data_IF_774409266340
#
_entry.id   IF_774409266340
#
_cell.length_a   1.000
_cell.length_b   1.000
_cell.length_c   1.000
_cell.angle_alpha   90.00
_cell.angle_beta   90.00
_cell.angle_gamma   90.00
#
_symmetry.space_group_name_H-M   'P 1'
#
loop_
_entity.id
_entity.type
_entity.pdbx_description
1 polymer ?
#
# COMPACT_ATOMS: atom_id res chain seq x y z
N UNK A 1 -9.29 59.08 15.12
CA UNK A 1 -10.47 59.36 16.13
C UNK A 1 -11.34 58.34 15.41
N UNK A 2 -11.85 57.04 16.44
CA UNK A 2 -12.97 56.33 17.16
C UNK A 2 -12.05 55.10 17.28
N UNK A 3 -11.74 55.17 18.69
CA UNK A 3 -11.73 54.11 19.53
C UNK A 3 -12.67 53.36 19.95
N UNK A 4 -12.90 51.83 20.10
CA UNK A 4 -14.41 51.43 20.76
C UNK A 4 -13.41 50.12 21.07
N UNK A 5 -13.28 49.83 22.64
CA UNK A 5 -12.86 48.89 23.69
C UNK A 5 -13.73 48.03 23.58
N UNK A 6 -13.28 46.68 23.91
CA UNK A 6 -13.24 45.92 25.49
C UNK A 6 -14.75 44.93 25.64
N UNK A 7 -14.50 43.82 25.49
CA UNK A 7 -15.42 42.46 26.10
C UNK A 7 -14.91 41.22 26.37
N UNK A 8 -13.69 41.07 27.44
CA UNK A 8 -13.32 39.77 27.98
C UNK A 8 -15.18 39.32 29.08
N UNK A 9 -14.99 37.55 28.65
CA UNK A 9 -15.94 37.44 29.75
C UNK A 9 -15.47 35.80 29.76
N UNK A 10 -14.50 35.44 30.81
CA UNK A 10 -13.70 34.66 31.62
C UNK A 10 -15.16 33.84 31.99
N UNK A 11 -15.44 32.51 31.89
CA UNK A 11 -16.74 31.65 33.04
C UNK A 11 -15.60 30.39 33.21
N UNK A 12 -15.21 30.18 34.59
CA UNK A 12 -14.59 28.93 34.85
C UNK A 12 -15.32 28.19 36.07
N UNK A 13 -16.28 27.07 35.72
CA UNK A 13 -16.78 26.58 36.30
C UNK A 13 -15.90 24.73 36.81
N UNK A 14 -15.75 24.97 38.00
CA UNK A 14 -15.16 23.53 38.44
C UNK A 14 -16.37 22.74 39.07
N UNK A 15 -16.34 21.46 39.13
CA UNK A 15 -17.42 20.88 39.71
C UNK A 15 -16.23 19.11 40.55
N UNK A 16 -16.08 19.45 41.43
CA UNK A 16 -15.92 17.47 42.54
C UNK A 16 -16.37 17.24 41.96
N UNK A 17 -16.32 15.83 42.18
CA UNK A 17 -17.29 15.06 42.10
C UNK A 17 -16.48 13.45 42.89
N UNK A 18 -16.16 13.64 43.97
CA UNK A 18 -15.62 12.33 44.59
C UNK A 18 -16.57 11.38 44.99
N UNK A 19 -16.52 9.77 44.69
CA UNK A 19 -17.34 9.00 44.79
C UNK A 19 -16.50 7.24 45.04
N UNK A 20 -15.88 7.14 46.38
CA UNK A 20 -15.35 5.97 46.54
C UNK A 20 -16.15 4.65 46.83
N UNK A 21 -15.14 3.61 46.66
CA UNK A 21 -15.41 2.88 47.16
C UNK A 21 -16.32 1.42 46.53
N UNK A 22 -15.23 -0.07 46.90
CA UNK A 22 -15.89 -0.99 46.19
C UNK A 22 -14.77 -1.73 46.01
N UNK A 23 -14.28 -2.90 47.13
CA UNK A 23 -13.32 -3.50 47.14
C UNK A 23 -13.81 -4.96 47.34
N UNK A 24 -13.46 -5.88 45.91
CA UNK A 24 -12.64 -7.33 46.15
C UNK A 24 -13.70 -8.55 45.94
N UNK A 25 -13.87 -9.71 46.03
CA UNK A 25 -12.36 -10.05 45.60
C UNK A 25 -11.78 -11.64 45.21
N UNK A 26 -11.24 -11.91 45.10
CA UNK A 26 -10.52 -13.19 44.73
C UNK A 26 -11.58 -14.16 43.49
N UNK A 27 -10.30 -14.95 43.17
CA UNK A 27 -10.93 -16.33 41.98
C UNK A 27 -9.89 -16.37 40.99
N UNK A 28 -8.48 -17.29 41.31
CA UNK A 28 -7.54 -17.84 40.67
C UNK A 28 -8.15 -19.36 41.10
N UNK A 29 -7.71 -20.50 40.37
CA UNK A 29 -7.08 -20.57 39.24
C UNK A 29 -7.26 -21.82 37.92
N UNK A 30 -6.23 -21.82 37.22
CA UNK A 30 -6.55 -22.37 35.77
C UNK A 30 -6.52 -23.63 35.94
N UNK A 31 -7.27 -24.54 35.38
CA UNK A 31 -6.17 -25.97 35.41
C UNK A 31 -5.67 -26.38 34.38
N UNK A 32 -4.39 -26.66 34.27
CA UNK A 32 -3.41 -27.40 33.18
C UNK A 32 -3.93 -28.40 32.73
N UNK A 33 -4.16 -29.13 31.61
CA UNK A 33 -3.68 -30.21 30.86
C UNK A 33 -3.61 -30.94 29.96
N UNK A 34 -2.12 -31.58 30.52
CA UNK A 34 -0.60 -31.93 29.61
C UNK A 34 -1.55 -32.84 28.85
N UNK A 35 -0.77 -33.29 27.85
CA UNK A 35 -0.12 -34.43 26.99
C UNK A 35 -0.93 -35.41 26.09
N UNK A 36 -0.43 -35.22 24.96
CA UNK A 36 0.06 -36.42 24.24
C UNK A 36 0.66 -36.41 23.25
N UNK A 37 1.47 -36.90 23.28
CA UNK A 37 2.93 -37.12 22.38
C UNK A 37 2.21 -38.38 21.80
N UNK A 38 2.17 -38.70 19.86
CA UNK A 38 1.67 -40.07 19.55
C UNK A 38 3.18 -39.75 18.37
N UNK A 39 3.66 -40.79 18.58
CA UNK A 39 4.75 -41.66 17.68
C UNK A 39 4.72 -41.32 16.71
N UNK A 40 5.57 -41.35 15.77
CA UNK A 40 6.19 -41.69 14.64
C UNK A 40 6.08 -43.29 13.99
N UNK A 41 5.37 -43.98 12.56
CA UNK A 41 6.05 -44.97 12.40
C UNK A 41 7.13 -44.77 11.08
N UNK A 42 8.32 -45.16 10.81
CA UNK A 42 9.24 -44.69 9.97
C UNK A 42 8.57 -46.01 9.19
N UNK A 43 8.47 -46.53 7.85
CA UNK A 43 8.25 -47.14 7.02
C UNK A 43 9.05 -46.81 5.11
N UNK A 44 9.96 -47.93 5.72
CA UNK A 44 10.75 -48.46 4.82
C UNK A 44 10.59 -48.03 3.47
N UNK A 45 11.72 -47.31 2.50
CA UNK A 45 12.13 -47.87 1.39
C UNK A 45 12.63 -49.13 0.53
N UNK A 46 11.46 -49.26 -0.89
CA UNK A 46 12.59 -50.13 -1.73
C UNK A 46 13.02 -49.02 -2.45
N UNK A 47 14.37 -49.55 -3.23
CA UNK A 47 14.59 -50.27 -4.06
C UNK A 47 14.92 -49.99 -6.02
N UNK A 48 15.55 -49.91 -6.78
CA UNK A 48 16.03 -49.26 -7.80
C UNK A 48 15.91 -50.47 -8.45
N UNK A 49 15.40 -50.07 -9.62
CA UNK A 49 15.42 -50.88 -11.14
C UNK A 49 15.24 -50.28 -12.44
N UNK A 50 15.54 -50.95 -13.54
CA UNK A 50 16.86 -50.46 -14.09
C UNK A 50 16.54 -49.34 -15.31
N UNK A 51 17.71 -49.03 -16.30
CA UNK A 51 18.27 -48.04 -17.28
C UNK A 51 16.97 -48.19 -18.26
N UNK A 52 16.59 -47.64 -18.65
CA UNK A 52 16.26 -47.33 -20.19
C UNK A 52 16.77 -46.15 -21.51
N UNK A 53 17.23 -46.81 -22.42
CA UNK A 53 17.99 -45.91 -23.43
C UNK A 53 17.01 -45.17 -23.72
N UNK A 54 17.43 -44.25 -24.85
CA UNK A 54 17.37 -42.57 -24.82
C UNK A 54 16.52 -42.90 -26.93
N UNK A 55 15.19 -42.57 -26.18
CA UNK A 55 14.46 -41.91 -27.66
C UNK A 55 14.41 -40.36 -27.93
N UNK A 56 15.03 -40.09 -29.13
CA UNK A 56 15.58 -39.21 -29.69
C UNK A 56 13.77 -38.28 -30.51
N UNK A 57 13.83 -37.48 -30.38
CA UNK A 57 13.28 -36.37 -31.12
C UNK A 57 11.89 -35.92 -30.74
N UNK A 58 11.75 -34.50 -30.21
CA UNK A 58 10.53 -33.90 -29.81
C UNK A 58 10.61 -32.52 -29.69
N UNK A 59 9.69 -31.33 -30.88
CA UNK A 59 10.50 -30.13 -30.65
C UNK A 59 10.10 -29.58 -29.54
N UNK A 60 11.58 -28.70 -29.22
CA UNK A 60 10.93 -27.53 -28.08
C UNK A 60 10.23 -26.72 -28.43
N UNK A 61 8.99 -27.26 -28.09
CA UNK A 61 8.10 -25.92 -27.80
C UNK A 61 8.71 -24.89 -26.82
N UNK A 62 9.53 -23.94 -26.87
CA UNK A 62 9.86 -22.54 -26.10
C UNK A 62 7.84 -22.01 -26.34
N UNK A 63 7.57 -22.51 -25.05
CA UNK A 63 6.65 -21.30 -24.58
C UNK A 63 6.66 -20.08 -23.56
N UNK A 64 7.58 -19.25 -25.12
CA UNK A 64 7.81 -18.18 -24.49
C UNK A 64 6.30 -17.54 -23.86
N UNK A 65 6.32 -16.99 -22.34
CA UNK A 65 5.68 -16.09 -21.20
C UNK A 65 6.10 -14.98 -21.82
N UNK A 66 5.49 -14.48 -22.93
CA UNK A 66 5.30 -12.97 -23.58
C UNK A 66 4.13 -12.47 -22.61
N UNK A 67 4.37 -11.99 -21.27
CA UNK A 67 3.54 -10.82 -20.66
C UNK A 67 3.61 -10.31 -21.10
N UNK A 68 2.88 -9.15 -21.27
CA UNK A 68 2.65 -7.90 -22.43
C UNK A 68 3.51 -7.16 -21.84
N UNK A 69 4.51 -6.68 -22.90
CA UNK A 69 5.49 -5.73 -22.45
C UNK A 69 5.08 -4.21 -22.50
N UNK A 70 4.76 -3.85 -20.91
CA UNK A 70 4.09 -2.86 -20.90
C UNK A 70 5.66 -1.59 -22.21
N UNK A 71 4.47 -0.89 -22.29
CA UNK A 71 5.62 0.10 -23.88
C UNK A 71 6.50 0.71 -22.23
N UNK A 72 7.67 1.19 -22.95
CA UNK A 72 8.80 1.74 -21.99
C UNK A 72 8.19 3.29 -21.92
N UNK A 73 7.62 3.15 -20.37
CA UNK A 73 7.36 4.99 -19.94
C UNK A 73 8.56 5.62 -20.13
N UNK A 74 8.27 6.44 -21.01
CA UNK A 74 9.70 7.41 -20.80
C UNK A 74 9.73 8.48 -19.45
N UNK A 75 10.91 8.93 -18.79
CA UNK A 75 10.76 9.38 -17.92
C UNK A 75 10.57 10.52 -17.92
N UNK A 76 10.04 11.35 -16.83
CA UNK A 76 9.28 12.69 -16.90
C UNK A 76 8.91 13.31 -15.62
N UNK A 77 9.07 14.49 -15.49
CA UNK A 77 8.72 15.63 -14.65
C UNK A 77 7.63 16.29 -14.38
N UNK A 78 6.99 15.95 -15.25
CA UNK A 78 5.17 16.50 -15.59
C UNK A 78 4.07 15.02 -15.39
N UNK A 79 3.06 15.91 -14.74
CA UNK A 79 1.95 15.24 -14.42
C UNK A 79 1.50 14.29 -15.31
N UNK A 80 1.29 12.87 -15.14
CA UNK A 80 0.49 11.88 -16.38
C UNK A 80 -0.31 11.52 -15.84
N UNK A 81 -1.48 11.44 -16.93
CA UNK A 81 -3.11 11.27 -16.22
C UNK A 81 -3.23 9.79 -17.34
N UNK A 82 -4.22 9.17 -16.72
CA UNK A 82 -4.54 8.10 -17.55
C UNK A 82 -6.07 7.97 -17.58
N UNK A 83 -6.95 7.42 -17.99
CA UNK A 83 -8.51 7.58 -18.44
C UNK A 83 -8.41 5.60 -18.21
N UNK A 84 -9.20 4.99 -16.55
CA UNK A 84 -9.50 3.78 -17.30
C UNK A 84 -11.10 3.74 -16.64
N UNK A 85 -11.98 3.09 -17.36
CA UNK A 85 -13.07 2.77 -16.70
C UNK A 85 -13.40 1.21 -16.00
N UNK A 86 -13.96 1.02 -14.82
CA UNK A 86 -14.02 -0.22 -14.44
C UNK A 86 -15.24 -0.45 -13.26
N UNK A 87 -16.17 -1.54 -13.43
CA UNK A 87 -17.01 -1.35 -12.79
C UNK A 87 -17.76 -2.81 -12.18
N UNK A 88 -17.41 -2.50 -10.79
CA UNK A 88 -17.17 -1.94 -10.04
C UNK A 88 -16.49 -1.15 -9.95
N UNK A 89 -16.29 -0.07 -8.83
CA UNK A 89 -15.09 0.40 -8.55
C UNK A 89 -13.51 -0.62 -7.99
N UNK A 90 -12.54 -0.06 -8.62
CA UNK A 90 -11.40 -1.29 -8.39
C UNK A 90 -11.07 -1.27 -6.57
N UNK A 91 -10.66 -2.41 -5.75
CA UNK A 91 -10.24 -1.97 -4.65
C UNK A 91 -9.08 -2.51 -4.57
N UNK A 92 -8.51 -1.27 -4.01
CA UNK A 92 -7.04 -1.08 -3.82
C UNK A 92 -6.93 -1.65 -1.74
N UNK A 93 -5.70 -3.10 -2.50
CA UNK A 93 -5.25 -4.02 -1.87
C UNK A 93 -3.88 -3.92 -0.97
N UNK A 94 -2.99 -3.44 -1.67
CA UNK A 94 -1.87 -3.79 -1.45
C UNK A 94 -0.93 -2.76 -1.77
N UNK A 95 0.07 -1.75 -0.99
CA UNK A 95 0.81 -0.53 -1.36
C UNK A 95 2.30 -1.19 -1.08
N UNK A 96 3.17 -1.51 -1.46
CA UNK A 96 4.34 -1.85 -1.79
C UNK A 96 5.66 -0.55 -2.12
N UNK A 97 7.05 -0.78 -1.37
CA UNK A 97 7.74 0.00 -1.74
C UNK A 97 8.95 -0.80 -2.24
N UNK A 98 9.91 -0.70 -3.07
CA UNK A 98 11.11 -1.42 -3.06
C UNK A 98 11.84 -0.54 -4.20
N UNK A 99 13.69 -0.77 -3.98
CA UNK A 99 14.63 -0.28 -4.56
C UNK A 99 14.60 -1.40 -6.07
N UNK A 100 14.71 -1.22 -6.98
CA UNK A 100 15.48 -1.88 -8.29
C UNK A 100 16.39 -1.18 -8.89
N UNK A 101 16.96 -2.35 -9.63
CA UNK A 101 17.93 -1.89 -10.30
C UNK A 101 17.96 -2.33 -11.93
N UNK A 102 17.62 -1.69 -13.21
CA UNK A 102 17.46 -2.24 -14.25
C UNK A 102 18.68 -1.69 -15.50
N UNK A 103 19.09 -2.63 -15.86
CA UNK A 103 20.42 -1.78 -16.69
C UNK A 103 21.44 -0.98 -16.21
N UNK A 104 21.63 -1.24 -15.00
CA UNK A 104 22.66 -0.49 -13.96
C UNK A 104 22.15 0.86 -13.83
N UNK A 105 21.11 0.90 -13.25
CA UNK A 105 20.33 2.03 -13.37
C UNK A 105 19.91 1.94 -12.33
N UNK A 106 19.71 2.28 -11.24
CA UNK A 106 18.95 2.20 -9.79
C UNK A 106 17.52 2.61 -9.79
N UNK A 107 16.31 3.04 -9.31
CA UNK A 107 15.04 3.48 -8.93
C UNK A 107 14.38 2.80 -7.69
N UNK A 108 13.70 3.65 -7.49
CA UNK A 108 12.61 3.39 -5.86
C UNK A 108 11.54 2.80 -6.68
N UNK A 109 10.80 1.97 -6.33
CA UNK A 109 9.22 1.64 -7.45
C UNK A 109 8.11 1.59 -5.98
N UNK A 110 7.17 2.22 -6.53
CA UNK A 110 6.31 2.40 -5.47
C UNK A 110 5.01 1.38 -6.20
N UNK A 111 4.65 0.10 -5.78
CA UNK A 111 3.15 -0.62 -6.36
C UNK A 111 2.08 -0.54 -5.48
N UNK A 112 0.75 -0.03 -6.46
CA UNK A 112 -0.36 -0.02 -6.00
C UNK A 112 -0.61 -1.25 -6.33
N UNK A 113 -1.40 -2.08 -5.98
CA UNK A 113 -2.33 -3.64 -6.35
C UNK A 113 -3.19 -3.44 -6.04
N UNK A 114 -4.45 -3.74 -6.75
CA UNK A 114 -5.74 -3.51 -7.18
C UNK A 114 -6.34 -5.12 -7.65
N UNK A 115 -7.59 -5.07 -6.81
CA UNK A 115 -8.90 -6.08 -7.06
C UNK A 115 -9.74 -5.54 -7.84
N UNK A 116 -10.41 -6.64 -9.34
CA UNK A 116 -11.46 -5.65 -9.94
C UNK A 116 -10.99 -4.83 -11.09
N UNK A 117 -10.03 -4.40 -11.29
CA UNK A 117 -9.25 -4.14 -12.45
C UNK A 117 -8.44 -3.05 -12.24
N UNK A 118 -7.62 -2.17 -13.06
CA UNK A 118 -7.26 -1.11 -12.91
C UNK A 118 -7.64 0.13 -12.96
N UNK A 119 -8.01 1.06 -11.81
CA UNK A 119 -8.17 2.26 -12.04
C UNK A 119 -7.68 3.27 -13.08
N UNK A 120 -8.43 4.34 -13.66
CA UNK A 120 -8.04 6.10 -14.18
C UNK A 120 -6.80 6.64 -12.94
N UNK A 121 -5.94 7.45 -13.59
CA UNK A 121 -4.93 7.66 -12.60
C UNK A 121 -4.41 8.92 -12.64
N UNK A 122 -4.21 9.93 -11.82
CA UNK A 122 -3.42 11.06 -12.21
C UNK A 122 -1.82 11.05 -11.27
N UNK A 123 -0.61 11.18 -11.97
CA UNK A 123 0.67 10.78 -10.78
C UNK A 123 1.44 12.75 -11.06
N UNK A 124 1.36 12.64 -10.03
CA UNK A 124 2.41 14.16 -10.10
C UNK A 124 3.04 14.53 -8.99
N UNK A 125 3.71 15.78 -9.12
CA UNK A 125 4.67 16.51 -8.19
C UNK A 125 3.58 17.63 -7.09
N UNK A 126 2.98 17.74 -6.23
CA UNK A 126 2.41 18.81 -5.78
C UNK A 126 3.30 19.50 -4.85
N UNK A 127 2.67 20.68 -4.22
CA UNK A 127 3.40 21.48 -2.90
C UNK A 127 3.03 20.60 -1.74
N UNK A 128 2.00 20.00 -1.62
CA UNK A 128 1.34 19.52 -0.11
C UNK A 128 0.35 18.46 -1.00
N UNK A 129 0.02 16.75 -0.42
CA UNK A 129 -0.99 16.15 0.21
C UNK A 129 -2.31 16.52 0.54
N UNK A 130 -3.16 16.66 0.49
CA UNK A 130 -4.56 17.04 1.21
C UNK A 130 -5.50 15.93 1.59
N UNK A 131 -5.72 15.32 2.68
CA UNK A 131 -6.69 14.59 2.96
C UNK A 131 -7.64 14.72 2.40
N UNK A 132 -8.77 14.04 1.57
CA UNK A 132 -9.83 14.30 1.09
C UNK A 132 -10.71 13.96 2.56
N UNK A 133 -12.00 14.60 2.50
CA UNK A 133 -12.58 15.10 3.32
C UNK A 133 -12.49 15.76 4.68
N UNK A 134 -10.85 15.76 5.25
CA UNK A 134 -11.18 16.78 6.69
C UNK A 134 -10.21 18.02 5.97
N UNK A 135 -9.74 17.83 4.60
CA UNK A 135 -9.09 18.62 4.14
C UNK A 135 -7.68 19.01 5.28
N UNK A 136 -7.28 18.46 5.67
CA UNK A 136 -5.95 18.08 6.34
C UNK A 136 -4.62 17.89 5.96
N UNK A 137 -3.58 18.28 5.77
CA UNK A 137 -1.98 18.37 5.42
C UNK A 137 -1.99 16.65 5.44
N UNK A 138 -1.27 15.52 4.27
CA UNK A 138 -0.91 14.32 4.95
C UNK A 138 0.45 15.13 5.37
N UNK A 139 1.14 14.46 6.71
CA UNK A 139 2.32 14.63 7.13
C UNK A 139 3.47 13.75 6.29
N UNK A 140 4.15 13.95 5.57
CA UNK A 140 5.24 13.48 4.35
C UNK A 140 6.31 13.50 5.31
N UNK A 141 7.47 12.43 4.90
CA UNK A 141 9.12 12.97 5.52
C UNK A 141 9.60 13.18 4.28
N UNK A 142 10.44 13.65 3.81
CA UNK A 142 11.16 13.89 3.17
C UNK A 142 10.54 15.49 2.40
N UNK A 143 11.62 16.09 1.51
CA UNK A 143 11.67 17.31 1.30
C UNK A 143 10.75 17.81 -0.41
N UNK A 144 10.04 16.91 -0.66
CA UNK A 144 9.45 16.79 -2.03
C UNK A 144 8.35 15.93 -2.11
N UNK A 145 6.86 16.22 -2.51
CA UNK A 145 6.22 15.90 -2.19
C UNK A 145 5.29 15.16 -3.86
N UNK A 146 5.02 13.93 -3.77
CA UNK A 146 4.19 13.84 -5.27
C UNK A 146 2.79 12.99 -4.74
N UNK A 147 2.02 13.07 -5.30
CA UNK A 147 0.37 12.72 -5.18
C UNK A 147 0.67 11.56 -6.04
N UNK A 148 -0.13 10.63 -5.90
CA UNK A 148 -1.08 9.54 -7.00
C UNK A 148 -2.94 9.51 -6.17
N UNK A 149 -3.47 9.72 -7.76
CA UNK A 149 -4.87 9.93 -7.43
C UNK A 149 -6.07 8.92 -8.47
N UNK A 150 -6.33 7.85 -8.08
CA UNK A 150 -6.91 6.80 -8.48
C UNK A 150 -8.39 6.93 -8.23
N UNK A 151 -9.20 6.50 -9.64
CA UNK A 151 -10.48 6.77 -9.95
C UNK A 151 -10.74 5.65 -11.32
N UNK A 152 -12.39 4.84 -10.92
CA UNK A 152 -12.94 4.69 -9.72
C UNK A 152 -12.41 3.74 -8.85
N UNK A 153 -12.10 4.22 -7.63
CA UNK A 153 -11.66 2.89 -6.54
C UNK A 153 -12.06 3.31 -5.50
N UNK A 154 -11.46 2.18 -4.90
CA UNK A 154 -11.84 2.59 -2.93
C UNK A 154 -10.51 1.81 -2.44
N UNK A 155 -10.64 2.28 -0.91
CA UNK A 155 -9.88 1.06 -0.19
C UNK A 155 -9.90 0.91 1.22
N UNK A 156 -12.24 0.45 1.33
CA UNK A 156 -12.46 -0.12 2.31
C UNK A 156 -13.51 -1.00 1.48
N UNK A 157 -13.90 -1.81 2.48
CA UNK A 157 -14.99 -2.33 2.01
C UNK A 157 -16.18 -2.18 2.39
N UNK A 158 -17.39 -2.89 2.67
CA UNK A 158 -18.80 -2.33 2.72
C UNK A 158 -18.97 -2.25 3.87
N UNK A 159 -18.07 -2.53 4.98
CA UNK A 159 -18.66 -2.15 6.39
C UNK A 159 -17.52 -0.99 6.69
N UNK A 160 -17.20 -0.27 6.14
CA UNK A 160 -15.87 0.34 6.33
C UNK A 160 -14.67 0.02 6.47
N UNK A 161 -14.31 -1.13 6.54
CA UNK A 161 -12.65 -2.24 7.23
C UNK A 161 -11.81 -1.84 5.92
N UNK A 162 -10.56 -1.42 6.41
CA UNK A 162 -9.61 -1.51 5.50
C UNK A 162 -9.90 -2.47 4.27
N UNK A 163 -9.16 -2.54 3.18
CA UNK A 163 -9.04 -3.24 2.11
C UNK A 163 -7.46 -3.75 2.04
N UNK A 164 -6.73 -3.20 2.70
CA UNK A 164 -5.46 -3.05 2.49
C UNK A 164 -4.93 -3.90 3.49
N UNK A 165 -3.81 -5.62 2.82
CA UNK A 165 -3.28 -6.67 3.30
C UNK A 165 -1.60 -6.01 3.81
N UNK A 166 -1.47 -4.98 3.36
CA UNK A 166 -0.22 -4.26 3.94
C UNK A 166 -0.49 -2.76 4.76
N UNK A 167 0.70 -2.55 5.05
CA UNK A 167 0.16 -1.04 5.61
C UNK A 167 0.12 0.13 5.33
N UNK A 168 -0.63 1.06 5.33
CA UNK A 168 -1.05 1.96 4.41
C UNK A 168 -0.06 3.02 4.73
N UNK A 169 1.21 2.75 5.30
CA UNK A 169 2.57 3.27 5.01
C UNK A 169 3.42 3.08 4.89
N UNK A 170 4.96 3.30 4.84
CA UNK A 170 6.10 3.08 4.56
C UNK A 170 7.13 3.78 3.80
N UNK A 171 8.11 3.61 3.42
CA UNK A 171 9.03 4.04 2.54
C UNK A 171 10.66 3.63 3.14
N UNK A 172 11.37 4.47 3.84
CA UNK A 172 12.51 4.05 3.90
C UNK A 172 13.83 3.53 2.58
N UNK A 173 13.48 3.87 1.86
CA UNK A 173 14.11 3.70 0.34
C UNK A 173 15.41 5.26 0.69
N UNK A 174 16.13 5.18 -0.44
CA UNK A 174 17.13 6.19 -0.64
C UNK A 174 17.10 7.45 -1.31
N UNK A 175 15.54 7.25 -1.79
CA UNK A 175 14.89 8.31 -2.97
C UNK A 175 13.57 8.57 -2.64
N UNK A 176 12.71 7.05 -2.38
CA UNK A 176 11.57 7.13 -1.86
C UNK A 176 11.47 7.39 -0.17
N UNK A 177 11.20 8.25 0.50
CA UNK A 177 11.30 8.05 1.83
C UNK A 177 10.72 7.82 2.57
N UNK A 178 9.26 8.24 2.28
CA UNK A 178 8.03 7.83 2.71
C UNK A 178 6.81 7.62 1.80
N UNK A 179 5.82 7.05 2.07
CA UNK A 179 4.68 6.89 1.32
C UNK A 179 3.33 6.77 2.59
N UNK A 180 2.14 7.24 2.50
CA UNK A 180 1.01 7.14 3.25
C UNK A 180 -0.19 6.99 2.21
N UNK A 181 -1.41 6.50 2.27
CA UNK A 181 -2.82 6.78 1.92
C UNK A 181 -3.05 7.71 2.71
N UNK A 182 -3.50 8.40 2.01
CA UNK A 182 -3.79 10.03 2.34
C UNK A 182 -5.52 10.09 2.56
N UNK A 183 -6.69 9.10 2.02
CA UNK A 183 -7.73 8.38 2.16
C UNK A 183 -8.22 8.11 0.53
N UNK A 184 -9.38 7.29 0.97
CA UNK A 184 -10.37 7.28 0.24
C UNK A 184 -11.59 8.18 0.24
N UNK A 185 -12.37 8.52 -0.37
CA UNK A 185 -13.62 9.01 -0.53
C UNK A 185 -14.05 9.40 -2.04
N UNK A 186 -15.47 9.26 -2.23
CA UNK A 186 -16.22 9.16 -3.11
C UNK A 186 -15.71 8.74 -4.38
N UNK A 187 -15.33 7.64 -4.09
CA UNK A 187 -14.28 6.51 -5.45
C UNK A 187 -12.91 6.91 -5.76
N UNK A 188 -12.72 7.97 -4.86
CA UNK A 188 -10.80 8.54 -5.33
C UNK A 188 -10.25 7.91 -3.80
N UNK A 189 -8.92 7.30 -4.16
CA UNK A 189 -7.93 7.03 -3.33
C UNK A 189 -6.55 7.79 -4.15
N UNK A 190 -6.08 8.72 -2.53
CA UNK A 190 -5.52 9.49 -2.64
C UNK A 190 -4.00 8.96 -2.00
N UNK A 191 -2.97 8.83 -2.71
CA UNK A 191 -1.55 8.24 -1.93
C UNK A 191 -0.75 9.71 -2.21
N UNK A 192 -0.36 9.62 -1.11
CA UNK A 192 1.17 10.76 -0.84
C UNK A 192 2.30 10.22 -0.92
N UNK A 193 3.16 9.97 -1.65
CA UNK A 193 5.00 10.21 -1.51
C UNK A 193 5.51 11.48 -1.03
N UNK A 194 6.54 10.95 -0.38
CA UNK A 194 7.80 11.81 0.03
C UNK A 194 8.98 11.34 -0.43
N UNK A 195 9.80 12.18 -0.99
CA UNK A 195 10.69 11.82 -1.68
C UNK A 195 12.32 12.75 -1.34
N UNK A 196 13.50 12.28 -1.61
CA UNK A 196 14.54 12.88 -1.06
C UNK A 196 14.80 14.41 -2.05
N UNK A 197 14.35 14.32 -3.56
CA UNK A 197 14.44 14.92 -4.02
C UNK A 197 13.68 14.74 -5.42
N UNK A 198 13.32 16.10 -6.42
CA UNK A 198 12.62 16.18 -7.29
C UNK A 198 13.55 15.05 -9.16
N UNK A 199 13.07 14.00 -8.99
CA UNK A 199 13.63 13.31 -10.20
C UNK A 199 12.90 13.16 -11.07
N UNK A 200 13.11 12.62 -12.10
CA UNK A 200 12.50 12.16 -13.03
C UNK A 200 11.63 10.62 -12.60
N UNK A 201 10.06 10.27 -13.09
CA UNK A 201 9.58 9.37 -12.45
C UNK A 201 9.02 8.79 -14.08
N UNK A 202 8.62 7.60 -13.90
CA UNK A 202 7.24 7.23 -14.97
C UNK A 202 6.25 5.83 -14.23
N UNK A 203 4.94 5.87 -14.86
CA UNK A 203 4.57 5.18 -14.84
C UNK A 203 4.20 3.81 -15.31
N UNK A 204 3.79 2.20 -14.74
CA UNK A 204 4.27 1.44 -15.19
C UNK A 204 3.01 0.73 -15.31
N UNK A 205 1.71 0.58 -16.04
CA UNK A 205 0.54 -0.43 -16.14
C UNK A 205 0.68 -1.91 -16.02
N UNK A 206 0.78 -2.82 -14.94
CA UNK A 206 0.33 -4.33 -15.16
C UNK A 206 -0.51 -4.77 -14.96
N UNK A 207 -0.89 -5.89 -15.81
CA UNK A 207 -2.16 -6.25 -15.37
C UNK A 207 -1.63 -8.38 -15.23
N UNK A 208 -2.82 -8.48 -14.62
CA UNK A 208 -2.84 -9.95 -13.99
C UNK A 208 -1.77 -10.26 -13.16
N UNK A 209 -1.65 -9.67 -11.67
CA UNK A 209 -2.77 -8.81 -10.95
C UNK A 209 -2.88 -7.51 -11.52
N UNK A 210 -3.67 -6.90 -11.49
CA UNK A 210 -3.79 -5.21 -11.77
C UNK A 210 -3.35 -4.43 -10.64
N UNK A 211 -1.79 -3.86 -11.77
CA UNK A 211 -1.04 -3.03 -10.74
C UNK A 211 -0.43 -1.80 -11.49
N UNK A 212 -0.74 -0.48 -10.43
CA UNK A 212 0.18 0.57 -11.32
C UNK A 212 1.14 0.60 -10.14
N UNK A 213 2.72 0.55 -10.78
CA UNK A 213 3.73 1.22 -10.19
C UNK A 213 4.51 2.31 -10.53
N UNK A 214 4.53 2.52 -10.00
CA UNK A 214 5.27 4.51 -9.91
C UNK A 214 7.06 3.93 -9.98
N UNK A 215 7.77 4.46 -10.88
CA UNK A 215 9.04 4.03 -10.51
C UNK A 215 10.07 5.78 -10.42
N UNK A 216 10.64 5.96 -9.39
CA UNK A 216 11.17 6.95 -9.29
C UNK A 216 13.01 6.93 -9.44
N UNK A 217 13.57 7.79 -10.32
CA UNK A 217 14.94 8.00 -10.90
C UNK A 217 16.04 7.78 -9.53
N UNK A 218 16.91 6.96 -9.57
CA UNK A 218 17.40 7.07 -7.71
C UNK A 218 18.91 7.61 -8.45
#
# INVERSE_FOLDING_TARGET
>A
MLAVLLGAALTTLAACGDGAGGSGPDGAPAPRTSAAVSSVPAGTSPSAGPAGTPGSGGPSGSVGAEGPAAAPSTWTTHEVRAEHQVTPPARLVALRAARNVQGGAAYDRLVLEFAGGLPGYTAGYVDQVIRPGSGAPLPLRGPVTFEIVVTPAVAHGDAGESTLTTPPTGGDLSGLISYALAGDYEGYVHIGVGLGSRVGFRVVELRDPARLAIDFAG
#
